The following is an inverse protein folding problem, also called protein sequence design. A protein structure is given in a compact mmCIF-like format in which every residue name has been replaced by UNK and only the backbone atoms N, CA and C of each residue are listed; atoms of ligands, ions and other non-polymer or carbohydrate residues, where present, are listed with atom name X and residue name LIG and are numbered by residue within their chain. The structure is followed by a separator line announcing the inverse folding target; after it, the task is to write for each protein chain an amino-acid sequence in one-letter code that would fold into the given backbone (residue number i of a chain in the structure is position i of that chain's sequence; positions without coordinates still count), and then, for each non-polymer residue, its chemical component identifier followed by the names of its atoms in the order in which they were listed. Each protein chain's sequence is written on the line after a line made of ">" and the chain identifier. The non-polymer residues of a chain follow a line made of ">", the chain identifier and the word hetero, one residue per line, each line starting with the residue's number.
data_IF_806676294579
#
_entry.id   IF_806676294579
#
_cell.length_a   1.000
_cell.length_b   1.000
_cell.length_c   1.000
_cell.angle_alpha   90.00
_cell.angle_beta   90.00
_cell.angle_gamma   90.00
#
_symmetry.space_group_name_H-M   'P 1'
#
loop_
_entity.id
_entity.type
_entity.pdbx_description
1 polymer ?
#
# COMPACT_ATOMS: atom_id res chain seq x y z
N UNK A 1 22.97 -8.51 9.86
CA UNK A 1 22.81 -7.03 9.09
C UNK A 1 21.95 -6.07 9.93
N UNK A 2 21.69 -4.56 9.68
CA UNK A 2 20.96 -3.42 9.01
C UNK A 2 20.01 -3.35 9.64
N UNK A 3 19.82 -4.05 10.84
CA UNK A 3 18.15 -3.99 11.74
C UNK A 3 17.87 -2.17 12.09
N UNK A 4 18.83 -1.36 11.83
CA UNK A 4 18.60 -0.18 11.91
C UNK A 4 17.68 0.92 10.76
N UNK A 5 17.98 0.51 9.69
CA UNK A 5 17.42 1.38 8.69
C UNK A 5 16.12 0.78 8.20
N UNK A 6 15.54 -0.59 9.04
CA UNK A 6 14.44 -1.23 8.23
C UNK A 6 13.43 -0.98 9.45
N UNK A 7 13.95 -0.71 10.64
CA UNK A 7 13.27 0.35 12.23
C UNK A 7 11.89 0.48 11.57
N UNK A 8 11.77 1.56 11.21
CA UNK A 8 11.06 2.48 10.77
C UNK A 8 10.18 2.25 10.00
N UNK A 9 10.49 1.11 9.18
CA UNK A 9 9.06 0.36 8.01
C UNK A 9 8.45 -0.76 9.08
N UNK A 10 8.46 -1.10 9.74
CA UNK A 10 8.59 -2.33 10.97
C UNK A 10 7.76 -1.57 12.00
N UNK A 11 8.07 -0.35 12.12
CA UNK A 11 7.39 0.13 13.54
C UNK A 11 6.13 0.30 13.01
N UNK A 12 4.62 0.14 14.31
CA UNK A 12 3.80 1.14 14.22
C UNK A 12 3.25 2.27 13.90
N UNK A 13 2.40 2.65 13.50
CA UNK A 13 2.00 3.82 13.07
C UNK A 13 0.77 4.60 13.46
N UNK A 14 0.26 5.84 14.06
CA UNK A 14 -1.12 5.83 14.17
C UNK A 14 -2.31 5.08 12.96
N UNK A 15 -1.22 5.11 11.52
CA UNK A 15 -2.71 4.31 11.11
C UNK A 15 -2.19 2.97 10.17
N UNK A 16 -0.69 2.50 10.59
CA UNK A 16 -0.03 0.88 10.69
C UNK A 16 -0.39 0.54 11.54
N UNK A 17 -1.02 0.15 12.62
CA UNK A 17 -1.41 -0.20 13.79
C UNK A 17 -1.13 -1.95 13.95
N UNK A 18 0.60 -2.56 13.32
CA UNK A 18 0.59 -3.29 12.90
C UNK A 18 1.29 -4.38 14.10
N UNK A 19 1.31 -3.88 15.59
CA UNK A 19 1.50 -4.52 16.46
C UNK A 19 0.24 -4.84 17.02
N UNK A 20 -1.27 -4.21 16.49
CA UNK A 20 -2.85 -5.01 17.09
C UNK A 20 -2.81 -5.96 16.88
N UNK A 21 -3.32 -7.54 18.18
CA UNK A 21 -3.31 -8.43 18.08
C UNK A 21 -4.39 -8.91 16.88
N UNK A 22 -5.14 -8.07 16.54
CA UNK A 22 -6.19 -8.29 15.21
C UNK A 22 -4.99 -8.25 13.92
N UNK A 23 -4.80 -7.34 13.80
CA UNK A 23 -3.90 -7.36 12.81
C UNK A 23 -2.49 -8.80 12.56
N UNK A 24 -2.09 -9.09 13.75
CA UNK A 24 -0.93 -9.97 13.86
C UNK A 24 -1.67 -11.14 13.52
N UNK A 25 -2.68 -11.65 14.24
CA UNK A 25 -3.78 -12.63 13.79
C UNK A 25 -4.17 -13.10 12.36
N UNK A 26 -4.50 -12.01 11.43
CA UNK A 26 -4.96 -12.00 10.09
C UNK A 26 -3.50 -12.06 9.63
N UNK A 27 -2.75 -11.14 9.74
CA UNK A 27 -1.26 -11.50 8.97
C UNK A 27 -0.82 -12.69 9.19
N UNK A 28 -0.52 -13.55 10.09
CA UNK A 28 -0.68 -15.04 10.10
C UNK A 28 -1.59 -16.00 9.46
N UNK A 29 -2.41 -15.71 9.42
CA UNK A 29 -3.95 -16.39 8.95
C UNK A 29 -3.42 -16.92 7.68
N UNK A 30 -3.31 -15.05 6.87
CA UNK A 30 -3.02 -15.33 5.46
C UNK A 30 -1.74 -15.50 4.64
N UNK A 31 -0.82 -15.37 5.65
CA UNK A 31 0.63 -15.80 5.08
C UNK A 31 1.33 -17.21 5.46
N UNK A 32 0.40 -17.40 6.65
CA UNK A 32 0.27 -19.29 6.85
C UNK A 32 1.73 -20.02 6.73
N UNK A 33 1.75 -20.68 5.94
CA UNK A 33 3.37 -22.00 6.04
C UNK A 33 4.04 -21.62 4.62
N UNK A 34 3.78 -20.03 4.27
CA UNK A 34 4.42 -19.33 3.07
C UNK A 34 5.92 -19.28 2.96
N UNK A 35 6.74 -19.84 1.97
CA UNK A 35 8.20 -19.83 2.52
C UNK A 35 8.83 -18.50 2.14
N UNK A 36 8.81 -17.50 1.66
CA UNK A 36 9.17 -16.86 1.11
C UNK A 36 8.70 -15.06 1.49
N UNK A 37 9.25 -14.38 1.83
CA UNK A 37 8.88 -12.91 1.78
C UNK A 37 7.91 -12.35 0.56
N UNK A 38 8.32 -12.41 -0.42
CA UNK A 38 7.65 -12.71 -1.79
C UNK A 38 6.58 -13.23 -1.62
N UNK A 39 6.35 -13.96 -1.46
CA UNK A 39 5.31 -14.76 -1.82
C UNK A 39 4.11 -14.54 -0.34
N UNK A 40 4.39 -14.07 0.57
CA UNK A 40 3.96 -13.74 1.46
C UNK A 40 3.30 -12.37 1.64
N UNK A 41 3.70 -11.61 0.75
CA UNK A 41 3.36 -10.03 0.44
C UNK A 41 2.67 -10.49 -0.83
N UNK A 42 2.61 -11.10 -1.64
CA UNK A 42 1.49 -11.72 -2.64
C UNK A 42 0.20 -12.18 -2.03
N UNK A 43 0.29 -12.92 -1.30
CA UNK A 43 -1.08 -13.57 -0.13
C UNK A 43 -1.32 -12.47 0.28
N UNK A 44 -0.78 -11.50 1.08
CA UNK A 44 -1.75 -10.47 1.81
C UNK A 44 -2.53 -9.43 0.73
N UNK A 45 -1.36 -9.13 -0.73
CA UNK A 45 -2.03 -8.60 -1.75
C UNK A 45 -3.59 -9.13 -2.21
N UNK A 46 -3.32 -10.39 -2.33
CA UNK A 46 -4.23 -11.01 -2.93
C UNK A 46 -5.79 -10.79 -1.77
N UNK A 47 -5.39 -11.08 -0.61
CA UNK A 47 -6.58 -11.26 0.08
C UNK A 47 -6.58 -10.13 0.68
N UNK A 48 -6.48 -9.03 0.89
CA UNK A 48 -6.79 -7.30 0.78
C UNK A 48 -7.52 -7.16 -0.90
N UNK A 49 -7.25 -7.24 -1.50
CA UNK A 49 -8.10 -7.27 -2.89
C UNK A 49 -9.17 -7.99 -2.94
N UNK A 50 -9.14 -9.18 -2.42
CA UNK A 50 -10.23 -10.09 -2.92
C UNK A 50 -11.53 -9.55 -1.83
N UNK A 51 -11.00 -9.25 -0.65
CA UNK A 51 -11.62 -9.29 0.50
C UNK A 51 -12.33 -7.68 0.76
N UNK A 52 -11.43 -6.78 0.26
CA UNK A 52 -12.09 -5.45 0.36
C UNK A 52 -13.10 -5.04 -0.81
N UNK A 53 -13.83 -3.74 -0.56
CA UNK A 53 -15.10 -3.47 -1.64
C UNK A 53 -14.51 -2.09 -1.82
N UNK A 54 -15.02 -1.40 -3.02
CA UNK A 54 -14.26 -0.05 -3.22
C UNK A 54 -15.36 0.81 -2.53
N UNK A 55 -14.82 1.86 -2.30
CA UNK A 55 -15.89 2.64 -1.96
C UNK A 55 -15.58 4.22 -1.79
N UNK A 56 -15.94 5.20 -2.58
CA UNK A 56 -14.92 6.53 -3.41
C UNK A 56 -15.28 7.47 -2.70
N UNK A 57 -16.43 7.32 -1.13
CA UNK A 57 -17.26 9.00 -0.38
C UNK A 57 -16.08 8.51 0.67
N UNK A 58 -14.93 8.21 1.23
CA UNK A 58 -14.45 7.99 2.21
C UNK A 58 -12.96 9.30 1.93
N UNK A 59 -13.62 10.52 2.70
CA UNK A 59 -12.39 11.62 3.07
C UNK A 59 -11.47 11.44 4.04
N UNK A 60 -11.89 10.66 4.97
CA UNK A 60 -10.71 10.26 5.91
C UNK A 60 -9.85 9.46 5.96
N UNK A 61 -8.73 9.12 6.14
CA UNK A 61 -8.03 8.32 6.68
C UNK A 61 -8.07 7.51 8.28
N UNK A 62 -8.13 6.19 8.15
CA UNK A 62 -8.46 5.49 8.95
C UNK A 62 -7.42 4.30 9.41
N UNK A 63 -7.43 3.88 10.64
CA UNK A 63 -6.66 2.81 11.13
C UNK A 63 -6.40 1.43 10.57
N UNK A 64 -5.51 0.60 10.26
CA UNK A 64 -5.67 -0.51 9.19
C UNK A 64 -6.37 -1.32 10.35
N UNK A 65 -6.54 -1.40 11.29
CA UNK A 65 -7.12 -2.14 11.93
C UNK A 65 -9.23 -1.97 11.81
N UNK A 66 -9.58 -0.67 11.60
CA UNK A 66 -10.85 0.08 11.59
C UNK A 66 -11.10 -0.52 10.04
N UNK A 67 -10.35 -0.32 8.84
CA UNK A 67 -10.35 -1.01 7.68
C UNK A 67 -10.50 -2.54 7.10
N UNK A 68 -9.68 -3.15 8.29
CA UNK A 68 -9.92 -4.88 8.34
C UNK A 68 -11.04 -5.06 9.05
N UNK A 69 -12.04 -4.63 9.64
CA UNK A 69 -13.31 -4.87 10.48
C UNK A 69 -14.27 -4.14 9.36
N UNK A 70 -14.29 -2.86 8.35
CA UNK A 70 -14.69 -2.11 7.60
C UNK A 70 -14.84 -3.22 6.47
N UNK A 71 -13.93 -3.88 5.51
CA UNK A 71 -13.33 -4.11 4.79
C UNK A 71 -13.98 -3.64 3.37
N UNK A 72 -13.71 -2.21 3.32
CA UNK A 72 -14.34 -1.65 2.54
C UNK A 72 -13.43 0.11 2.32
N UNK A 73 -13.12 0.31 1.15
CA UNK A 73 -12.55 2.29 1.37
C UNK A 73 -12.02 2.45 -0.19
N UNK A 74 -10.94 2.87 0.08
CA UNK A 74 -10.20 3.90 -1.03
C UNK A 74 -9.21 3.47 -1.24
N UNK A 75 -8.00 3.43 -2.62
CA UNK A 75 -7.10 2.84 -2.50
C UNK A 75 -5.91 3.03 -1.77
N UNK A 76 -5.80 4.29 -0.54
CA UNK A 76 -5.53 4.76 0.76
C UNK A 76 -5.80 3.51 1.91
N UNK A 77 -6.49 3.23 1.76
CA UNK A 77 -7.44 2.22 2.84
C UNK A 77 -6.70 0.74 2.62
N UNK A 78 -7.01 0.42 1.19
CA UNK A 78 -6.18 -1.05 1.20
C UNK A 78 -4.55 -1.00 1.44
N UNK A 79 -3.79 0.16 0.57
CA UNK A 79 -2.62 0.33 1.12
C UNK A 79 -2.14 0.32 2.45
N UNK A 80 -2.51 1.05 3.34
CA UNK A 80 -2.64 0.99 4.78
C UNK A 80 -3.25 -0.30 5.16
N UNK A 81 -4.12 -1.13 4.83
CA UNK A 81 -4.59 -2.69 5.63
C UNK A 81 -3.24 -3.59 4.92
N UNK A 82 -2.80 -3.74 3.91
CA UNK A 82 -1.86 -4.41 3.14
C UNK A 82 -0.47 -4.08 4.06
N UNK A 83 0.08 -2.90 4.01
CA UNK A 83 1.31 -2.42 4.93
C UNK A 83 1.06 -2.97 5.68
N UNK A 84 0.27 -3.18 7.02
CA UNK A 84 -0.23 -3.09 8.86
C UNK A 84 0.23 -4.43 8.34
N UNK A 85 -0.50 -5.08 7.53
CA UNK A 85 -0.27 -7.08 7.57
C UNK A 85 0.86 -6.97 7.04
N UNK A 86 1.59 -6.67 6.53
CA UNK A 86 2.93 -6.70 5.78
C UNK A 86 3.71 -6.81 6.65
N UNK A 87 3.97 -5.64 7.44
CA UNK A 87 4.78 -5.18 8.47
C UNK A 87 4.51 -6.40 9.85
N UNK A 88 3.56 -6.68 9.88
CA UNK A 88 3.12 -7.47 10.94
C UNK A 88 3.73 -9.00 10.72
N UNK A 89 4.25 -9.63 9.84
CA UNK A 89 4.46 -10.36 8.78
C UNK A 89 5.91 -10.41 8.90
N UNK A 90 6.48 -9.00 9.59
CA UNK A 90 8.03 -8.82 9.78
C UNK A 90 8.97 -8.61 8.13
N UNK A 91 7.55 -7.77 7.08
CA UNK A 91 7.92 -7.76 6.30
C UNK A 91 8.27 -5.95 6.00
N UNK A 92 9.44 -5.54 5.97
CA UNK A 92 9.78 -3.91 5.95
C UNK A 92 8.63 -3.18 4.85
N UNK A 93 7.60 -2.42 5.28
CA UNK A 93 7.03 -1.94 4.52
C UNK A 93 6.83 -0.55 4.31
N UNK A 94 6.08 0.19 3.32
CA UNK A 94 6.00 1.81 3.39
C UNK A 94 4.53 1.89 2.17
N UNK A 95 3.98 2.95 3.01
CA UNK A 95 3.05 3.63 1.99
C UNK A 95 3.36 4.32 0.89
N UNK A 96 2.99 4.35 -0.47
CA UNK A 96 3.44 5.48 -1.33
C UNK A 96 2.21 5.80 -2.13
N UNK A 97 2.01 7.27 -2.42
CA UNK A 97 1.01 8.13 -3.33
C UNK A 97 1.86 8.64 -4.64
N UNK A 98 0.84 8.67 -5.35
CA UNK A 98 1.68 9.12 -7.11
C UNK A 98 0.25 9.09 -7.79
N UNK A 99 0.94 8.79 -8.86
CA UNK A 99 -0.36 8.68 -10.05
C UNK A 99 -0.43 7.27 -11.26
N UNK A 100 -1.49 6.68 -11.55
CA UNK A 100 -1.40 5.60 -11.89
C UNK A 100 -2.22 6.13 -13.48
N UNK A 101 -2.01 5.46 -14.80
CA UNK A 101 -1.65 6.15 -15.74
C UNK A 101 -3.33 4.99 -15.93
N UNK A 102 -4.76 5.47 -16.04
CA UNK A 102 -5.78 4.48 -16.66
C UNK A 102 -7.09 5.11 -17.14
N UNK A 103 -7.55 4.24 -18.69
CA UNK A 103 -8.09 4.56 -19.22
C UNK A 103 -8.44 5.99 -19.70
N UNK A 104 -6.85 6.39 -20.58
CA UNK A 104 -6.53 7.56 -21.04
C UNK A 104 -5.79 8.53 -20.01
N UNK A 105 -6.03 8.47 -18.59
CA UNK A 105 -5.65 9.91 -18.05
C UNK A 105 -5.01 9.56 -16.75
N UNK A 106 -4.22 10.33 -16.03
CA UNK A 106 -3.54 9.80 -14.89
C UNK A 106 -4.37 10.13 -13.87
N UNK A 107 -4.63 9.40 -12.52
CA UNK A 107 -5.11 9.99 -11.70
C UNK A 107 -4.35 9.84 -10.39
N UNK A 108 -4.67 9.96 -9.56
CA UNK A 108 -3.97 10.13 -7.91
C UNK A 108 -4.33 8.27 -7.38
N UNK A 109 -3.49 8.07 -6.85
CA UNK A 109 -3.44 6.70 -6.72
C UNK A 109 -2.22 6.16 -5.29
N UNK A 110 -3.01 5.50 -4.79
CA UNK A 110 -2.09 4.70 -3.37
C UNK A 110 -1.88 3.31 -3.23
N UNK A 111 -0.89 2.66 -3.03
CA UNK A 111 -0.07 1.52 -3.28
C UNK A 111 1.12 1.44 -1.99
N UNK A 112 1.21 -0.08 -1.96
CA UNK A 112 2.11 -0.14 -0.84
C UNK A 112 3.79 -0.56 -1.36
N UNK A 113 5.09 -0.23 -1.19
CA UNK A 113 5.67 -1.18 -1.33
C UNK A 113 6.99 -1.58 0.24
N UNK A 114 6.92 -3.60 -0.32
CA UNK A 114 7.41 -4.04 0.60
C UNK A 114 9.09 -4.19 0.10
N UNK A 115 10.08 -4.24 1.21
CA UNK A 115 11.40 -4.77 0.66
C UNK A 115 11.67 -6.13 0.89
N UNK A 116 12.32 -6.87 -0.08
CA UNK A 116 12.02 -8.27 -0.54
C UNK A 116 13.53 -8.63 -1.43
N UNK A 117 14.97 -7.55 -0.80
CA UNK A 117 15.93 -7.71 -1.61
C UNK A 117 16.06 -6.35 -2.11
N UNK A 118 15.11 -5.43 -2.79
CA UNK A 118 14.80 -4.23 -3.04
C UNK A 118 13.30 -3.92 -2.86
N UNK A 119 12.89 -2.55 -2.94
CA UNK A 119 11.76 -2.21 -2.81
C UNK A 119 10.49 -2.80 -3.69
N UNK A 120 9.85 -3.23 -3.55
CA UNK A 120 8.72 -3.96 -4.63
C UNK A 120 7.52 -3.56 -4.25
N UNK A 121 7.16 -2.58 -5.48
CA UNK A 121 5.22 -2.22 -5.37
C UNK A 121 4.56 -3.58 -5.48
N UNK A 122 3.17 -3.26 -4.39
CA UNK A 122 2.08 -3.92 -4.38
C UNK A 122 0.80 -3.57 -4.52
N UNK A 123 -0.11 -3.37 -5.43
CA UNK A 123 -1.04 -2.68 -5.20
C UNK A 123 -2.33 -3.56 -5.00
N UNK A 124 -2.67 -3.69 -4.28
CA UNK A 124 -4.60 -4.16 -3.78
C UNK A 124 -5.03 -3.75 -4.21
N UNK A 125 -4.73 -2.49 -4.79
CA UNK A 125 -6.45 -1.88 -5.56
C UNK A 125 -7.17 -2.56 -6.59
N UNK A 126 -5.97 -2.54 -7.86
CA UNK A 126 -6.03 -2.74 -9.03
C UNK A 126 -5.38 -4.26 -9.32
N UNK A 127 -4.64 -4.91 -8.16
CA UNK A 127 -4.25 -6.64 -8.34
C UNK A 127 -3.79 -7.24 -9.59
N UNK A 128 -3.58 -5.89 -10.40
CA UNK A 128 -2.61 -6.30 -11.24
C UNK A 128 -1.46 -7.44 -10.85
N UNK A 129 -0.49 -8.05 -11.75
CA UNK A 129 0.47 -9.08 -11.02
C UNK A 129 1.84 -8.07 -10.82
N UNK A 130 1.50 -7.27 -11.39
CA UNK A 130 2.94 -6.92 -11.26
C UNK A 130 2.33 -5.05 -11.43
N UNK A 131 3.44 -4.18 -10.62
CA UNK A 131 2.81 -2.40 -10.90
C UNK A 131 4.15 -2.12 -11.99
N UNK A 132 3.23 -1.82 -13.38
CA UNK A 132 3.77 -1.34 -14.25
C UNK A 132 4.66 0.27 -14.06
N UNK A 133 5.03 0.45 -15.49
CA UNK A 133 5.53 2.13 -15.38
C UNK A 133 4.36 2.75 -15.39
N UNK A 134 3.26 2.66 -15.19
CA UNK A 134 1.84 3.44 -15.43
C UNK A 134 1.40 4.09 -14.41
N UNK A 135 2.35 3.65 -12.58
CA UNK A 135 2.84 4.27 -11.52
C UNK A 135 4.12 5.07 -11.34
N UNK A 136 3.53 6.26 -11.23
CA UNK A 136 4.35 7.16 -10.94
C UNK A 136 4.34 7.88 -9.70
N UNK A 137 5.56 6.92 -8.83
CA UNK A 137 5.90 7.47 -7.97
C UNK A 137 5.80 9.34 -7.13
N UNK A 138 5.60 9.62 -5.87
CA UNK A 138 5.21 11.33 -6.15
C UNK A 138 6.17 11.62 -4.36
N UNK A 139 5.65 10.42 -3.75
CA UNK A 139 5.71 10.35 -2.03
C UNK A 139 5.60 9.18 -1.51
N UNK A 140 6.35 8.84 -0.67
CA UNK A 140 6.35 7.58 0.25
C UNK A 140 6.39 8.14 1.99
N UNK A 141 5.36 7.19 2.65
CA UNK A 141 5.87 7.62 4.15
C UNK A 141 4.36 6.35 4.74
N UNK A 142 4.13 6.71 5.52
CA UNK A 142 2.66 6.55 6.26
C UNK A 142 1.91 7.50 5.39
N UNK A 143 0.79 6.86 6.02
CA UNK A 143 -0.89 7.64 5.72
C UNK A 143 -1.28 9.06 5.14
N UNK A 144 -0.40 9.46 6.84
CA UNK A 144 0.04 10.84 7.09
C UNK A 144 0.35 11.61 6.06
N UNK A 145 1.68 11.04 4.93
CA UNK A 145 2.84 11.67 4.36
C UNK A 145 2.09 11.64 2.80
N UNK A 146 1.16 10.81 2.70
CA UNK A 146 0.04 11.55 1.72
C UNK A 146 -0.56 12.63 1.39
N UNK A 147 -0.46 14.01 2.77
CA UNK A 147 -1.31 15.09 2.32
C UNK A 147 0.07 15.42 1.86
N UNK A 148 1.41 15.46 1.63
CA UNK A 148 2.45 16.47 1.05
C UNK A 148 2.24 16.17 -0.91
N UNK A 149 1.00 15.18 -1.33
CA UNK A 149 0.34 15.44 -2.54
C UNK A 149 -0.09 16.69 -2.34
N UNK A 150 -0.21 17.28 -1.90
CA UNK A 150 -1.47 18.81 -1.42
C UNK A 150 -0.08 19.47 -2.36
N UNK A 151 0.70 19.68 -2.14
CA UNK A 151 2.36 20.46 -2.81
C UNK A 151 2.74 20.47 -4.29
N UNK A 152 1.71 19.01 -4.65
CA UNK A 152 2.14 18.80 -5.90
C UNK A 152 0.90 18.66 -6.90
N UNK A 153 -0.60 18.99 -6.19
CA UNK A 153 -1.80 19.34 -6.76
C UNK A 153 -1.70 20.82 -7.40
N UNK A 154 -2.22 21.29 -9.07
CA UNK A 154 -1.97 22.22 -9.08
C UNK A 154 -0.30 22.84 -10.00
N UNK A 155 0.51 21.93 -9.77
CA UNK A 155 1.71 22.79 -9.70
C UNK A 155 2.17 20.87 -11.50
N UNK A 156 1.65 20.38 -10.94
CA UNK A 156 2.12 18.87 -12.16
C UNK A 156 1.21 18.78 -13.40
N UNK A 157 2.10 18.70 -14.26
CA UNK A 157 1.73 18.73 -16.16
C UNK A 157 1.64 17.18 -16.60
N UNK A 158 1.04 16.50 -17.03
CA UNK A 158 1.66 15.55 -17.70
C UNK A 158 1.17 15.50 -19.01
N UNK A 159 1.86 14.83 -20.01
CA UNK A 159 1.49 14.65 -21.28
C UNK A 159 1.98 13.41 -21.79
N UNK A 160 0.79 12.76 -22.67
CA UNK A 160 1.26 11.97 -23.26
C UNK A 160 1.63 11.69 -24.93
N UNK A 161 2.91 11.45 -24.94
CA UNK A 161 3.54 11.57 -26.32
C UNK A 161 3.08 10.27 -27.21
N UNK A 162 3.05 10.60 -27.99
CA UNK A 162 2.94 9.09 -28.97
C UNK A 162 4.23 9.14 -30.11
N UNK A 163 4.55 7.78 -30.14
CA UNK A 163 5.55 7.91 -31.37
C UNK A 163 4.88 7.19 -32.23
N UNK A 164 5.58 7.75 -33.29
CA UNK A 164 5.43 6.64 -34.78
C UNK A 164 6.13 5.78 -35.05
#
# INVERSE_FOLDING_TARGET
>A
MKDSEFTPYLKPTVYLNCDSPKIKAKSAEIVGKTKSAYSAAIAIRDWVHKNMSPQTDIGIARPATDVLAAKYGVCRDYAVLYAALARAAGIPTKVVAGLVYLNGSFYYHAWAESYIGKWVPFDATLADEFVDATHIKLTEGDAGDMFEMARVFGHLKAEIIYFD
#
